data_IF_751753171166
#
_entry.id   IF_751753171166
#
_cell.length_a   1.000
_cell.length_b   1.000
_cell.length_c   1.000
_cell.angle_alpha   90.00
_cell.angle_beta   90.00
_cell.angle_gamma   90.00
#
_symmetry.space_group_name_H-M   'P 1'
#
loop_
_entity.id
_entity.type
_entity.pdbx_description
1 polymer ?
#
# COMPACT_ATOMS: atom_id res chain seq x y z
N UNK A 1 23.21 -1.47 28.15
CA UNK A 1 23.54 -1.33 26.76
C UNK A 1 22.79 -1.53 26.11
N UNK A 2 21.84 -0.31 25.52
CA UNK A 2 20.55 -0.75 24.77
C UNK A 2 21.44 -1.29 23.18
N UNK A 3 21.12 -2.64 22.84
CA UNK A 3 20.90 -2.88 21.16
C UNK A 3 20.05 -2.28 20.27
N UNK A 4 20.27 -1.59 19.28
CA UNK A 4 19.47 -0.96 18.82
C UNK A 4 18.96 -1.97 17.94
N UNK A 5 17.41 -2.54 18.01
CA UNK A 5 16.58 -3.30 17.13
C UNK A 5 17.09 -2.82 15.79
N UNK A 6 17.53 -3.43 15.16
CA UNK A 6 17.73 -3.15 13.62
C UNK A 6 15.91 -3.43 12.90
N UNK A 7 15.55 -2.13 12.46
CA UNK A 7 13.99 -2.03 12.23
C UNK A 7 13.92 -2.35 10.98
N UNK A 8 14.55 -4.05 10.52
CA UNK A 8 14.04 -5.16 9.64
C UNK A 8 12.54 -5.20 9.69
N UNK A 9 12.08 -4.30 8.68
CA UNK A 9 10.02 -4.93 8.31
C UNK A 9 10.26 -6.01 7.62
N UNK A 10 10.06 -7.06 8.39
CA UNK A 10 9.71 -7.92 7.63
C UNK A 10 8.24 -7.99 7.57
N UNK A 11 8.05 -7.71 6.22
CA UNK A 11 6.50 -7.67 5.71
C UNK A 11 6.39 -8.86 5.09
N UNK A 12 4.98 -9.51 5.81
CA UNK A 12 4.19 -10.52 4.08
C UNK A 12 4.12 -10.14 3.24
N UNK A 13 4.25 -10.75 2.24
CA UNK A 13 4.21 -10.54 1.11
C UNK A 13 2.96 -10.39 0.43
N UNK A 14 2.73 -9.61 -0.08
CA UNK A 14 0.92 -9.44 -0.98
C UNK A 14 0.54 -10.74 -1.44
N UNK A 15 -0.65 -10.98 -1.29
CA UNK A 15 -1.23 -12.51 -1.45
C UNK A 15 -0.65 -13.75 -0.63
N UNK A 16 0.57 -13.57 0.05
CA UNK A 16 0.98 -14.65 0.63
C UNK A 16 -0.51 -15.72 1.75
N UNK A 17 -1.02 -14.56 1.87
CA UNK A 17 -2.83 -15.17 2.79
C UNK A 17 -3.67 -15.73 1.65
N UNK A 18 -3.53 -15.51 0.93
CA UNK A 18 -4.62 -15.95 -0.43
C UNK A 18 -3.65 -17.63 -0.55
N UNK A 19 -2.57 -17.77 -0.87
CA UNK A 19 -2.07 -18.78 -1.06
C UNK A 19 -1.91 -20.01 0.13
N UNK A 20 -1.58 -19.30 1.28
CA UNK A 20 -2.21 -20.25 2.23
C UNK A 20 -3.30 -20.86 2.60
N UNK A 21 -4.13 -20.08 2.82
CA UNK A 21 -5.93 -20.12 1.99
C UNK A 21 -6.51 -21.26 1.66
N UNK A 22 -5.51 -21.15 0.53
CA UNK A 22 -5.59 -21.90 -1.05
C UNK A 22 -5.37 -23.54 -0.59
N UNK A 23 -4.09 -23.05 0.10
CA UNK A 23 -3.70 -24.57 0.35
C UNK A 23 -4.85 -25.46 1.64
N UNK A 24 -4.77 -24.63 2.18
CA UNK A 24 -5.61 -25.21 3.76
C UNK A 24 -7.26 -25.52 3.54
N UNK A 25 -7.97 -25.14 1.82
CA UNK A 25 -9.12 -25.32 1.53
C UNK A 25 -8.91 -26.83 1.30
N UNK A 26 -7.59 -27.08 0.42
CA UNK A 26 -7.96 -28.08 -0.21
C UNK A 26 -7.20 -29.83 0.64
N UNK A 27 -6.52 -28.79 1.57
CA UNK A 27 -6.28 -30.06 2.70
C UNK A 27 -7.31 -30.73 3.44
N UNK A 28 -8.47 -29.59 3.67
CA UNK A 28 -9.74 -29.60 4.50
C UNK A 28 -10.47 -30.85 3.56
N UNK A 29 -10.51 -30.28 2.31
CA UNK A 29 -11.54 -31.46 1.23
C UNK A 29 -10.81 -32.60 0.97
N UNK A 30 -9.78 -32.85 0.82
CA UNK A 30 -8.42 -34.04 0.60
C UNK A 30 -8.61 -34.60 1.75
N UNK A 31 -8.59 -34.54 2.45
CA UNK A 31 -7.74 -34.69 4.33
C UNK A 31 -7.02 -35.92 4.11
N UNK A 32 -5.42 -35.46 2.96
CA UNK A 32 -4.39 -35.96 2.87
C UNK A 32 -4.01 -36.80 4.40
N UNK A 33 -3.20 -37.52 4.92
CA UNK A 33 -2.05 -38.51 5.09
C UNK A 33 -0.78 -37.53 5.21
N UNK A 34 -0.54 -37.21 4.45
CA UNK A 34 1.16 -36.09 4.00
C UNK A 34 0.68 -35.58 3.72
N UNK A 35 0.37 -34.34 4.62
CA UNK A 35 0.53 -33.09 4.32
C UNK A 35 1.06 -32.09 3.86
N UNK A 36 2.30 -32.26 3.79
CA UNK A 36 3.93 -31.74 3.45
C UNK A 36 3.65 -32.20 1.56
N UNK A 37 3.53 -33.39 1.43
CA UNK A 37 3.59 -33.91 0.23
C UNK A 37 2.49 -33.27 -0.81
N UNK A 38 1.46 -33.68 -0.11
CA UNK A 38 0.43 -32.80 -0.86
C UNK A 38 0.37 -31.45 -1.05
N UNK A 39 1.46 -30.34 0.04
CA UNK A 39 1.14 -28.57 -0.02
C UNK A 39 2.13 -29.01 -1.45
N UNK A 40 3.26 -29.34 -1.37
CA UNK A 40 4.04 -29.92 -2.70
C UNK A 40 3.83 -29.64 -3.98
N UNK A 41 2.93 -30.71 -4.52
CA UNK A 41 1.71 -31.05 -5.55
C UNK A 41 1.01 -30.11 -5.29
N UNK A 42 0.60 -29.50 -4.40
CA UNK A 42 -0.94 -28.23 -4.78
C UNK A 42 0.17 -27.06 -5.51
N UNK A 43 1.26 -26.69 -5.00
CA UNK A 43 1.95 -25.21 -5.41
C UNK A 43 2.71 -25.92 -6.61
N UNK A 44 3.09 -27.02 -6.79
CA UNK A 44 3.26 -27.30 -8.65
C UNK A 44 2.21 -26.98 -9.30
N UNK A 45 1.42 -27.40 -9.26
CA UNK A 45 -0.04 -27.40 -9.68
C UNK A 45 -0.51 -25.98 -10.05
N UNK A 46 -0.29 -25.18 -9.24
CA UNK A 46 -0.39 -23.46 -9.34
C UNK A 46 0.61 -23.36 -10.17
N UNK A 47 1.57 -23.28 -9.85
CA UNK A 47 2.99 -22.77 -10.84
C UNK A 47 2.95 -23.18 -12.39
N UNK A 48 1.78 -24.38 -12.76
CA UNK A 48 2.03 -24.83 -13.89
C UNK A 48 0.98 -24.31 -14.67
N UNK A 49 -0.07 -23.84 -13.59
CA UNK A 49 -1.31 -23.18 -14.25
C UNK A 49 -1.25 -21.83 -14.31
N UNK A 50 -0.05 -21.04 -13.79
CA UNK A 50 0.26 -19.90 -14.01
C UNK A 50 1.20 -19.97 -15.24
N UNK A 51 1.84 -21.10 -15.75
CA UNK A 51 2.67 -20.80 -16.61
C UNK A 51 2.06 -21.53 -18.02
N UNK A 52 0.73 -22.06 -17.71
CA UNK A 52 -0.32 -22.12 -18.91
C UNK A 52 -1.16 -20.95 -18.96
N UNK A 53 -0.95 -19.80 -18.83
CA UNK A 53 -1.94 -18.62 -18.46
C UNK A 53 -3.11 -18.85 -17.75
N UNK A 54 -3.35 -19.53 -17.21
CA UNK A 54 -4.69 -19.34 -16.34
C UNK A 54 -4.58 -18.25 -15.60
N UNK A 55 -5.38 -17.65 -14.65
CA UNK A 55 -6.01 -16.92 -14.22
C UNK A 55 -5.28 -17.77 -12.30
N UNK A 56 -4.62 -16.65 -11.49
CA UNK A 56 -3.87 -16.77 -10.47
C UNK A 56 -4.80 -16.47 -9.84
N UNK A 57 -4.96 -17.22 -9.08
CA UNK A 57 -6.31 -16.98 -7.70
C UNK A 57 -4.96 -16.26 -6.61
N UNK A 58 -3.50 -16.11 -6.64
CA UNK A 58 -2.62 -15.47 -5.65
C UNK A 58 -2.57 -14.23 -6.29
N UNK A 59 -2.56 -13.93 -7.44
CA UNK A 59 -2.42 -12.54 -8.17
C UNK A 59 -3.78 -11.56 -7.70
N UNK A 60 -4.73 -12.38 -7.95
CA UNK A 60 -5.65 -11.81 -7.37
C UNK A 60 -6.35 -11.56 -6.06
N UNK A 61 -5.26 -11.80 -5.11
CA UNK A 61 -5.51 -11.52 -4.35
C UNK A 61 -4.56 -10.59 -3.58
N UNK A 62 -3.29 -10.67 -4.72
CA UNK A 62 -2.14 -9.62 -3.77
C UNK A 62 -2.91 -7.95 -4.28
N UNK A 63 -3.63 -8.24 -5.72
CA UNK A 63 -4.65 -7.06 -6.64
C UNK A 63 -5.44 -6.07 -5.14
N UNK A 64 -6.12 -7.07 -4.27
CA UNK A 64 -6.90 -6.48 -3.59
C UNK A 64 -6.62 -5.95 -2.44
N UNK A 65 -5.35 -6.95 -1.81
CA UNK A 65 -4.43 -6.22 -0.71
C UNK A 65 -3.81 -4.99 -0.79
N UNK A 66 -3.11 -4.95 -1.94
CA UNK A 66 -3.02 -3.70 -2.44
C UNK A 66 -3.59 -2.40 -2.50
N UNK A 67 -4.77 -2.58 -2.63
CA UNK A 67 -5.76 -1.31 -2.83
C UNK A 67 -6.08 -1.43 -1.20
N UNK A 68 -6.03 -2.04 -0.45
CA UNK A 68 -5.90 -1.66 1.18
C UNK A 68 -4.65 -0.87 1.82
N UNK A 69 -3.29 -1.07 0.61
CA UNK A 69 -2.28 -0.75 1.52
C UNK A 69 -2.42 0.87 0.58
N UNK A 70 -2.59 1.31 -0.44
CA UNK A 70 -2.63 2.91 -0.97
C UNK A 70 -3.74 3.37 -0.64
N UNK A 71 -4.60 3.37 0.48
CA UNK A 71 -5.59 4.29 0.83
C UNK A 71 -4.83 4.90 1.96
N UNK A 72 -5.13 6.91 2.50
CA UNK A 72 -5.79 7.10 2.19
C UNK A 72 -5.27 7.96 0.76
N UNK A 73 -6.02 9.05 -0.31
CA UNK A 73 -5.59 9.57 -1.24
C UNK A 73 -4.34 10.82 -0.95
N UNK A 74 -3.15 10.31 -0.93
CA UNK A 74 -2.47 11.85 -0.17
C UNK A 74 -3.33 12.98 -0.78
N UNK A 75 -3.78 13.65 0.62
CA UNK A 75 -4.28 15.39 0.47
C UNK A 75 -2.86 15.77 0.08
N UNK A 76 -2.55 16.27 -0.76
CA UNK A 76 -1.29 17.15 -1.05
C UNK A 76 -2.01 18.45 -0.64
N UNK A 77 -1.40 19.04 0.01
CA UNK A 77 -1.96 20.57 0.46
C UNK A 77 -1.75 21.70 -0.73
N UNK A 78 -2.79 22.04 -1.18
CA UNK A 78 -2.73 23.14 -2.14
C UNK A 78 -1.94 24.23 -1.64
N UNK A 79 -1.06 24.73 -1.99
CA UNK A 79 -0.01 25.46 -1.57
C UNK A 79 -1.33 26.81 -1.62
N UNK A 80 -1.70 27.33 -0.28
CA UNK A 80 -2.14 28.90 -0.38
C UNK A 80 -1.15 29.65 -0.89
N UNK A 81 -1.07 30.32 -2.51
CA UNK A 81 -0.18 31.11 -2.74
C UNK A 81 -0.69 32.23 -2.28
N UNK A 82 0.54 32.70 -1.06
CA UNK A 82 0.57 34.01 -0.74
C UNK A 82 0.93 34.59 -1.50
N UNK A 83 0.38 35.51 -2.64
CA UNK A 83 0.50 36.75 -2.60
C UNK A 83 0.28 38.11 -2.26
N UNK A 84 1.37 38.18 -0.84
CA UNK A 84 1.32 39.14 0.17
C UNK A 84 1.53 40.21 -1.63
N UNK A 85 0.47 41.50 -1.27
CA UNK A 85 0.63 42.48 -1.57
C UNK A 85 0.76 43.96 -0.45
N UNK A 86 1.13 43.94 0.60
CA UNK A 86 1.44 44.93 1.32
C UNK A 86 2.44 45.85 1.18
N UNK A 87 2.52 46.84 0.72
CA UNK A 87 3.02 47.83 1.18
C UNK A 87 2.20 49.30 1.83
N UNK A 88 2.40 50.28 2.76
CA UNK A 88 3.47 50.35 3.69
C UNK A 88 3.06 52.10 3.80
N UNK A 89 3.41 52.68 4.61
CA UNK A 89 3.18 54.06 4.55
C UNK A 89 2.66 55.18 4.91
N UNK A 90 2.71 55.20 6.64
CA UNK A 90 2.00 56.77 7.01
C UNK A 90 3.03 57.68 6.89
N UNK A 91 1.75 58.81 6.53
CA UNK A 91 2.52 60.09 6.94
C UNK A 91 1.40 61.30 6.74
N UNK A 92 1.23 61.74 7.55
CA UNK A 92 -0.15 62.94 8.06
C UNK A 92 1.03 64.09 7.48
N UNK A 93 0.06 65.17 7.55
CA UNK A 93 0.39 66.77 7.55
C UNK A 93 -0.64 67.81 7.02
N UNK A 94 -0.73 68.67 7.30
CA UNK A 94 -1.79 70.37 6.71
C UNK A 94 -1.17 70.85 5.95
N UNK A 95 -2.68 71.84 5.19
CA UNK A 95 -2.85 73.04 4.64
C UNK A 95 -2.20 73.74 3.50
N UNK A 96 -2.83 74.31 2.70
CA UNK A 96 -2.49 75.66 1.77
C UNK A 96 -2.21 74.91 0.15
N UNK A 97 -2.84 75.37 -1.12
CA UNK A 97 -3.34 76.56 -1.01
C UNK A 97 -4.05 76.55 -2.89
N UNK A 98 -5.32 77.31 -2.80
CA UNK A 98 -5.30 77.50 -4.33
C UNK A 98 -6.23 78.99 -4.07
N UNK A 99 -6.19 79.74 -5.29
CA UNK A 99 -6.28 80.89 -5.49
C UNK A 99 -7.48 81.79 -5.26
#
# INVERSE_FOLDING_TARGET
MSVPFSTTSVRVPAGFQNLLEGLVREVLREQPGNVVAFAAQHFQRLLEQREAGAVDPVAWGALLEDHRLTWPPSQEPKEAKDTGAAPGGAESTQGTDTP
#
